data_IF_170484648083
#
_entry.id   IF_170484648083
#
_cell.length_a   1.000
_cell.length_b   1.000
_cell.length_c   1.000
_cell.angle_alpha   90.00
_cell.angle_beta   90.00
_cell.angle_gamma   90.00
#
_symmetry.space_group_name_H-M   'P 1'
#
loop_
_entity.id
_entity.type
_entity.pdbx_description
1 polymer ?
#
# COMPACT_ATOMS: atom_id res chain seq x y z
N UNK A 1 -23.61 9.90 -34.48
CA UNK A 1 -22.79 8.74 -34.29
C UNK A 1 -21.64 8.75 -32.99
N UNK A 2 -20.65 9.34 -33.07
CA UNK A 2 -19.74 9.88 -32.00
C UNK A 2 -20.42 10.53 -30.62
N UNK A 3 -21.56 10.71 -30.15
CA UNK A 3 -22.22 11.00 -28.70
C UNK A 3 -22.81 9.34 -28.49
N UNK A 4 -23.50 8.43 -29.25
CA UNK A 4 -23.47 7.33 -29.00
C UNK A 4 -22.29 6.23 -28.57
N UNK A 5 -21.17 6.70 -29.47
CA UNK A 5 -19.96 5.35 -29.40
C UNK A 5 -19.26 5.68 -27.94
N UNK A 6 -19.78 7.38 -27.39
CA UNK A 6 -19.00 7.89 -26.27
C UNK A 6 -20.26 7.25 -24.83
N UNK A 7 -21.21 6.94 -25.29
CA UNK A 7 -22.40 6.65 -24.47
C UNK A 7 -22.09 5.10 -23.97
N UNK A 8 -21.90 4.51 -25.07
CA UNK A 8 -21.70 2.82 -25.04
C UNK A 8 -20.00 2.71 -24.04
N UNK A 9 -18.96 3.37 -24.90
CA UNK A 9 -17.61 3.60 -24.17
C UNK A 9 -17.65 3.70 -23.04
N UNK A 10 -18.56 4.44 -22.09
CA UNK A 10 -18.38 4.72 -21.16
C UNK A 10 -18.32 4.08 -20.01
N UNK A 11 -18.96 2.72 -19.88
CA UNK A 11 -18.85 1.68 -18.96
C UNK A 11 -17.85 0.42 -19.46
N UNK A 12 -16.89 0.80 -20.52
CA UNK A 12 -16.17 -0.12 -20.88
C UNK A 12 -14.53 0.43 -19.84
N UNK A 13 -14.04 -0.74 -19.19
CA UNK A 13 -12.70 -0.20 -18.23
C UNK A 13 -11.58 0.21 -19.15
N UNK A 14 -10.86 1.29 -18.82
CA UNK A 14 -10.07 1.70 -20.03
C UNK A 14 -10.22 2.53 -21.39
N UNK A 15 -11.18 2.47 -21.46
CA UNK A 15 -11.93 2.96 -23.00
C UNK A 15 -11.60 5.02 -22.81
N UNK A 16 -11.44 5.63 -23.50
CA UNK A 16 -11.59 7.26 -23.80
C UNK A 16 -12.11 7.43 -22.96
N UNK A 17 -13.77 7.34 -23.37
CA UNK A 17 -14.45 7.54 -22.04
C UNK A 17 -14.48 8.00 -21.27
N UNK A 18 -14.10 6.21 -20.58
CA UNK A 18 -14.17 6.03 -19.52
C UNK A 18 -12.85 6.78 -18.31
N UNK A 19 -11.85 7.19 -18.65
CA UNK A 19 -10.51 8.32 -18.82
C UNK A 19 -11.55 9.12 -18.48
N UNK A 20 -11.95 9.64 -19.70
CA UNK A 20 -12.78 11.29 -19.52
C UNK A 20 -13.78 11.40 -18.34
N UNK A 21 -14.47 10.31 -17.91
CA UNK A 21 -15.27 10.36 -16.60
C UNK A 21 -14.83 10.49 -15.28
N UNK A 22 -13.85 9.58 -15.55
CA UNK A 22 -12.58 9.59 -14.08
C UNK A 22 -12.06 11.00 -13.91
N UNK A 23 -11.37 11.71 -15.06
CA UNK A 23 -10.95 12.79 -14.94
C UNK A 23 -12.08 13.60 -14.51
N UNK A 24 -13.50 13.86 -14.58
CA UNK A 24 -14.24 15.03 -14.44
C UNK A 24 -14.67 14.83 -12.85
N UNK A 25 -14.52 13.07 -12.67
CA UNK A 25 -14.67 12.84 -11.43
C UNK A 25 -13.73 13.54 -10.54
N UNK A 26 -12.66 13.61 -10.45
CA UNK A 26 -11.23 14.05 -9.74
C UNK A 26 -11.33 15.40 -9.88
N UNK A 27 -11.97 16.22 -11.69
CA UNK A 27 -11.84 17.65 -11.15
C UNK A 27 -13.26 18.49 -10.34
N UNK A 28 -14.26 17.34 -9.90
CA UNK A 28 -15.35 17.41 -9.17
C UNK A 28 -14.86 16.64 -7.70
N UNK A 29 -14.10 16.41 -7.43
CA UNK A 29 -13.50 16.19 -6.09
C UNK A 29 -12.81 17.51 -5.98
N UNK A 30 -11.56 17.84 -6.61
CA UNK A 30 -11.09 19.41 -6.97
C UNK A 30 -11.29 20.29 -6.09
N UNK A 31 -12.53 20.47 -7.15
CA UNK A 31 -13.36 21.82 -6.58
C UNK A 31 -14.47 21.82 -5.43
N UNK A 32 -14.83 20.76 -5.07
CA UNK A 32 -15.16 20.10 -3.53
C UNK A 32 -14.15 20.42 -2.21
N UNK A 33 -13.25 19.67 -2.80
CA UNK A 33 -12.12 19.86 -1.49
C UNK A 33 -11.00 20.39 -1.44
N UNK A 34 -10.58 20.96 -3.03
CA UNK A 34 -9.47 21.59 -2.98
C UNK A 34 -8.44 20.52 -3.51
N UNK A 35 -7.07 21.25 -3.70
CA UNK A 35 -6.47 20.39 -4.01
C UNK A 35 -5.84 18.82 -3.22
N UNK A 36 -5.66 17.80 -3.81
CA UNK A 36 -5.09 16.40 -3.28
C UNK A 36 -3.82 16.64 -2.72
N UNK A 37 -3.69 16.51 -0.99
CA UNK A 37 -2.98 15.93 -0.59
C UNK A 37 -1.69 15.48 -0.82
N UNK A 38 -2.23 13.97 -1.34
CA UNK A 38 -1.12 13.03 -1.36
C UNK A 38 -1.52 12.79 -3.53
N UNK A 39 -0.64 11.81 -4.11
CA UNK A 39 -0.90 10.98 -4.88
C UNK A 39 0.09 9.92 -4.81
N UNK A 40 -0.51 8.85 -4.64
CA UNK A 40 0.37 7.41 -4.26
C UNK A 40 -0.05 6.57 -5.14
N UNK A 41 0.87 5.31 -5.60
CA UNK A 41 0.90 4.55 -6.51
C UNK A 41 0.63 3.08 -5.06
N UNK A 42 -0.38 1.99 -5.56
CA UNK A 42 -0.47 1.05 -4.62
C UNK A 42 0.14 -0.34 -5.67
N UNK A 43 0.94 -0.99 -5.46
CA UNK A 43 1.43 -1.85 -6.02
C UNK A 43 1.78 -3.04 -5.14
N UNK A 44 0.52 -3.56 -4.80
CA UNK A 44 0.49 -5.15 -4.06
C UNK A 44 1.52 -5.97 -4.61
N UNK A 45 2.76 -6.73 -4.17
CA UNK A 45 3.52 -8.16 -4.64
C UNK A 45 2.92 -9.76 -5.02
N UNK A 46 1.87 -9.13 -5.81
CA UNK A 46 1.10 -10.61 -5.58
C UNK A 46 1.80 -12.27 -6.27
N UNK A 47 2.49 -11.62 -7.05
CA UNK A 47 3.57 -13.45 -7.08
C UNK A 47 4.13 -13.79 -6.15
N UNK A 48 4.46 -13.19 -4.68
CA UNK A 48 5.35 -13.15 -3.99
C UNK A 48 4.67 -13.34 -2.38
N UNK A 49 2.91 -12.84 -2.60
CA UNK A 49 2.59 -12.64 -1.46
C UNK A 49 1.84 -14.51 -0.95
N UNK A 50 1.47 -15.06 0.21
CA UNK A 50 1.04 -15.92 0.36
C UNK A 50 -0.54 -16.10 0.63
N UNK A 51 -0.74 -14.70 1.15
CA UNK A 51 -2.36 -14.04 0.98
C UNK A 51 -3.09 -14.63 -0.68
N UNK A 52 -2.14 -14.87 -1.43
CA UNK A 52 -2.67 -15.31 -2.86
C UNK A 52 -2.98 -16.85 -2.66
N UNK A 53 -1.92 -17.39 -2.35
CA UNK A 53 -2.00 -18.99 -2.34
C UNK A 53 -3.11 -19.30 -1.55
N UNK A 54 -3.51 -18.36 0.03
CA UNK A 54 -4.79 -18.86 0.72
C UNK A 54 -5.78 -18.83 0.13
N UNK A 55 -5.94 -17.60 -0.43
CA UNK A 55 -7.03 -17.18 -1.48
C UNK A 55 -7.59 -17.96 -2.52
N UNK A 56 -6.62 -18.35 -2.88
CA UNK A 56 -6.71 -19.80 -3.87
C UNK A 56 -7.30 -20.68 -3.16
N UNK A 57 -7.24 -20.89 -1.82
CA UNK A 57 -7.65 -22.15 -0.65
C UNK A 57 -6.61 -23.02 -0.76
N UNK A 58 -5.56 -22.73 -0.66
CA UNK A 58 -4.75 -23.69 -0.14
C UNK A 58 -4.76 -23.15 1.11
N UNK A 59 -4.17 -24.77 1.35
CA UNK A 59 -4.09 -25.00 2.88
C UNK A 59 -2.89 -24.71 3.88
N UNK A 60 -2.77 -23.13 4.11
CA UNK A 60 -1.59 -23.00 4.45
C UNK A 60 -2.26 -21.43 5.93
N UNK A 61 -1.39 -21.57 6.66
CA UNK A 61 -1.13 -20.66 8.39
C UNK A 61 -0.96 -19.91 7.82
N UNK A 62 -1.75 -18.92 6.95
CA UNK A 62 -0.71 -17.40 6.91
C UNK A 62 -0.04 -16.65 7.79
N UNK A 63 -0.63 -16.68 9.24
CA UNK A 63 0.09 -15.93 10.05
C UNK A 63 1.57 -16.65 10.83
N UNK A 64 1.54 -18.01 9.92
CA UNK A 64 2.95 -18.71 10.35
C UNK A 64 3.33 -19.75 9.74
N UNK A 65 3.68 -19.07 8.36
CA UNK A 65 4.31 -19.75 7.29
C UNK A 65 5.48 -20.21 7.55
N UNK A 66 5.28 -21.74 6.76
CA UNK A 66 6.94 -22.66 7.02
C UNK A 66 7.19 -22.28 5.96
N UNK A 67 8.86 -22.55 6.02
CA UNK A 67 10.00 -21.76 4.52
C UNK A 67 9.13 -22.35 3.26
N UNK A 68 8.98 -23.66 3.81
CA UNK A 68 8.38 -24.25 2.64
C UNK A 68 7.20 -24.57 2.09
N UNK A 69 6.08 -23.40 2.88
CA UNK A 69 5.43 -22.50 2.64
C UNK A 69 4.75 -21.22 1.54
N UNK A 70 6.27 -20.98 1.49
CA UNK A 70 6.65 -19.74 0.85
C UNK A 70 6.35 -19.66 -0.62
N UNK A 71 5.57 -19.42 -1.47
CA UNK A 71 5.24 -19.09 -2.63
C UNK A 71 6.83 -19.39 -3.67
N UNK A 72 6.74 -19.96 -4.96
CA UNK A 72 8.06 -20.10 -5.66
C UNK A 72 7.41 -19.27 -6.78
N UNK A 73 8.17 -18.22 -7.10
CA UNK A 73 8.11 -17.39 -8.32
C UNK A 73 7.03 -18.22 -9.83
N UNK A 74 7.26 -19.32 -9.91
CA UNK A 74 6.63 -19.50 -11.11
C UNK A 74 5.53 -20.42 -10.37
N UNK A 75 5.11 -20.85 -9.56
CA UNK A 75 4.19 -21.64 -9.42
C UNK A 75 2.83 -20.17 -9.18
N UNK A 76 3.48 -19.28 -7.97
CA UNK A 76 2.54 -18.85 -8.00
C UNK A 76 2.63 -17.62 -9.37
N UNK A 77 3.05 -17.42 -10.14
CA UNK A 77 2.50 -17.21 -11.47
C UNK A 77 1.72 -17.50 -12.39
N UNK A 78 1.99 -19.10 -12.70
CA UNK A 78 0.74 -19.85 -13.26
C UNK A 78 -0.51 -19.70 -12.41
N UNK A 79 -0.56 -19.80 -11.21
CA UNK A 79 -2.04 -19.33 -10.10
C UNK A 79 -2.84 -18.27 -10.37
N UNK A 80 -1.60 -17.11 -10.91
CA UNK A 80 -2.37 -16.15 -11.26
C UNK A 80 -3.25 -15.90 -12.22
N UNK A 81 -2.10 -16.73 -13.34
CA UNK A 81 -2.50 -16.33 -14.40
C UNK A 81 -3.64 -17.74 -14.84
N UNK A 82 -3.65 -18.54 -14.25
CA UNK A 82 -4.90 -19.51 -14.49
C UNK A 82 -6.26 -19.24 -13.65
N UNK A 83 -5.90 -18.48 -12.56
CA UNK A 83 -7.00 -18.06 -12.06
C UNK A 83 -7.15 -16.35 -11.49
N UNK A 84 -7.38 -15.51 -12.69
CA UNK A 84 -6.92 -13.89 -12.39
C UNK A 84 -8.30 -13.36 -11.54
N UNK A 85 -9.35 -14.07 -11.03
CA UNK A 85 -10.10 -13.64 -10.70
C UNK A 85 -9.79 -13.61 -8.75
N UNK A 86 -9.19 -14.62 -8.50
CA UNK A 86 -7.90 -14.86 -6.88
C UNK A 86 -6.81 -13.33 -7.19
N UNK A 87 -6.19 -13.00 -8.13
CA UNK A 87 -5.41 -11.84 -8.22
C UNK A 87 -6.32 -10.53 -8.08
N UNK A 88 -7.31 -10.45 -8.21
CA UNK A 88 -8.07 -9.47 -8.12
C UNK A 88 -8.87 -9.38 -7.00
N UNK A 89 -9.22 -10.59 -6.36
CA UNK A 89 -10.05 -10.58 -4.86
C UNK A 89 -8.80 -10.29 -3.97
N UNK A 90 -7.87 -10.74 -4.56
CA UNK A 90 -6.51 -10.75 -3.31
C UNK A 90 -6.20 -8.74 -3.54
N UNK A 91 -6.01 -8.39 -4.63
CA UNK A 91 -5.87 -6.91 -4.69
C UNK A 91 -6.75 -6.11 -3.83
N UNK A 92 -8.39 -6.41 -4.30
CA UNK A 92 -9.62 -5.55 -3.65
C UNK A 92 -9.38 -5.75 -1.25
N UNK A 93 -8.84 -7.20 -1.67
CA UNK A 93 -8.96 -7.32 -0.04
C UNK A 93 -7.75 -6.15 0.77
N UNK A 94 -6.79 -6.34 -0.21
CA UNK A 94 -5.42 -5.41 -0.07
C UNK A 94 -5.68 -3.70 -0.33
N UNK A 95 -6.51 -3.43 -0.65
CA UNK A 95 -6.95 -2.16 -1.09
C UNK A 95 -8.05 -1.86 -0.11
N UNK A 96 -8.65 -2.73 0.61
CA UNK A 96 -9.96 -2.42 1.72
C UNK A 96 -8.96 -2.21 2.54
N UNK A 97 -8.07 -3.27 2.99
CA UNK A 97 -7.09 -2.79 4.13
C UNK A 97 -6.18 -1.66 4.12
N UNK A 98 -5.66 -1.57 3.23
CA UNK A 98 -4.77 0.07 2.86
C UNK A 98 -5.34 0.86 3.51
N UNK A 99 -6.96 1.34 2.91
CA UNK A 99 -7.96 2.57 2.45
C UNK A 99 -8.18 2.65 4.51
N UNK A 100 -8.97 0.83 4.84
CA UNK A 100 -9.27 1.48 6.53
C UNK A 100 -7.92 1.30 7.35
N UNK A 101 -6.62 0.75 7.30
CA UNK A 101 -5.69 0.56 8.27
C UNK A 101 -4.80 1.80 8.48
N UNK A 102 -3.92 1.76 6.88
CA UNK A 102 -3.05 3.17 6.34
C UNK A 102 -3.58 4.49 6.22
N UNK A 103 -5.02 4.34 5.41
CA UNK A 103 -5.21 6.05 5.66
C UNK A 103 -6.78 6.27 6.71
N UNK A 104 -6.75 5.50 7.72
CA UNK A 104 -7.70 5.66 8.24
C UNK A 104 -8.99 6.10 8.39
N UNK A 105 -9.24 5.41 6.52
CA UNK A 105 -10.71 6.11 5.80
C UNK A 105 -11.84 5.26 6.45
N UNK A 106 -12.68 6.44 7.21
CA UNK A 106 -14.26 5.42 7.23
C UNK A 106 -15.46 6.42 6.79
N UNK A 107 -16.33 5.93 5.93
CA UNK A 107 -17.08 6.45 5.75
C UNK A 107 -18.37 7.52 6.69
N UNK A 108 -18.24 7.21 7.87
CA UNK A 108 -18.99 8.20 8.27
C UNK A 108 -18.30 9.02 8.93
N UNK A 109 -16.83 9.61 8.27
CA UNK A 109 -16.13 10.62 8.80
C UNK A 109 -16.30 10.41 10.50
N UNK A 110 -15.85 9.55 11.08
CA UNK A 110 -16.15 9.34 12.58
C UNK A 110 -14.77 9.44 13.45
N UNK A 111 -13.34 8.92 12.57
CA UNK A 111 -12.39 8.54 12.68
C UNK A 111 -11.50 10.00 12.91
N UNK A 112 -11.64 10.24 13.81
CA UNK A 112 -10.55 12.17 14.06
C UNK A 112 -9.65 11.92 14.40
N UNK A 113 -8.78 10.57 14.92
CA UNK A 113 -7.47 10.63 15.05
C UNK A 113 -6.60 9.91 13.92
N UNK A 114 -7.52 9.48 12.47
CA UNK A 114 -7.28 9.31 11.51
C UNK A 114 -6.22 8.75 10.99
N UNK A 115 -5.52 8.62 10.24
CA UNK A 115 -4.87 7.41 9.64
C UNK A 115 -2.68 8.01 9.43
N UNK A 116 -2.60 7.10 9.15
CA UNK A 116 -0.28 7.26 8.76
C UNK A 116 -0.58 8.86 8.36
N UNK A 117 -1.75 9.23 6.84
CA UNK A 117 -1.33 10.69 6.55
C UNK A 117 -1.96 11.56 7.11
N UNK A 118 -2.60 11.63 8.40
CA UNK A 118 -3.92 12.54 9.00
C UNK A 118 -5.29 11.95 9.00
N UNK A 119 -5.91 12.69 9.00
CA UNK A 119 -7.81 12.80 8.91
C UNK A 119 -8.12 12.73 7.44
N UNK A 120 -7.79 11.65 6.98
CA UNK A 120 -8.62 11.40 5.32
C UNK A 120 -9.90 11.79 5.41
N UNK A 121 -9.66 13.37 4.56
CA UNK A 121 -11.34 13.50 4.22
C UNK A 121 -12.06 13.21 3.05
N UNK A 122 -11.01 12.94 1.67
CA UNK A 122 -11.60 11.92 0.58
C UNK A 122 -10.30 11.28 -0.15
N UNK A 123 -10.94 9.96 -0.93
CA UNK A 123 -9.94 9.93 -1.45
C UNK A 123 -10.52 9.43 -3.66
N UNK A 124 -9.74 8.96 -3.94
CA UNK A 124 -9.85 8.81 -5.46
C UNK A 124 -9.15 7.86 -6.15
N UNK A 125 -9.47 6.69 -6.62
CA UNK A 125 -8.03 5.60 -6.60
C UNK A 125 -8.70 5.04 -8.51
N UNK A 126 -7.71 5.07 -9.16
CA UNK A 126 -8.25 4.31 -10.75
C UNK A 126 -7.09 3.27 -10.39
N UNK A 127 -8.02 2.03 -10.80
CA UNK A 127 -7.39 0.60 -10.79
C UNK A 127 -7.04 0.50 -12.25
N UNK A 128 -5.47 -0.07 -12.49
CA UNK A 128 -5.07 -0.69 -13.94
C UNK A 128 -4.48 -1.91 -13.79
N UNK A 129 -4.48 -2.62 -15.19
CA UNK A 129 -4.16 -3.60 -15.15
C UNK A 129 -2.74 -3.19 -15.74
N UNK A 130 -1.43 -4.26 -14.55
CA UNK A 130 0.05 -4.17 -14.89
C UNK A 130 0.19 -5.18 -16.65
N UNK A 131 0.88 -5.41 -16.98
CA UNK A 131 1.46 -6.34 -17.87
C UNK A 131 1.51 -7.72 -17.73
N UNK A 132 1.48 -7.73 -16.40
CA UNK A 132 1.62 -9.36 -15.71
C UNK A 132 0.67 -9.64 -15.72
N UNK A 133 -0.30 -9.53 -15.15
CA UNK A 133 -1.96 -10.09 -14.79
C UNK A 133 -2.20 -9.46 -13.11
N UNK A 134 -1.31 -8.51 -13.16
CA UNK A 134 -1.19 -7.75 -11.45
C UNK A 134 -2.18 -6.66 -11.62
N UNK A 135 -2.83 -6.01 -10.43
CA UNK A 135 -3.13 -4.73 -10.46
C UNK A 135 -2.85 -3.67 -9.30
N UNK A 136 -2.74 -2.44 -9.84
CA UNK A 136 -2.45 -1.41 -9.01
C UNK A 136 -2.98 -0.15 -9.20
N UNK A 137 -2.95 -0.03 -8.09
CA UNK A 137 -3.41 1.44 -8.16
C UNK A 137 -3.25 3.08 -7.95
N UNK A 138 -3.47 4.13 -8.91
CA UNK A 138 -3.14 4.80 -8.63
C UNK A 138 -4.04 5.93 -7.94
N UNK A 139 -3.98 6.26 -6.59
CA UNK A 139 -4.64 7.09 -5.64
C UNK A 139 -4.23 8.58 -5.33
N UNK A 140 -5.34 8.97 -5.27
CA UNK A 140 -5.26 10.73 -4.87
C UNK A 140 -6.22 10.66 -3.77
N UNK A 141 -4.91 11.27 -2.47
CA UNK A 141 -6.02 11.73 -1.04
C UNK A 141 -5.75 13.20 -0.69
N UNK A 142 -7.25 13.34 -0.04
CA UNK A 142 -6.93 14.48 0.60
C UNK A 142 -7.24 14.31 2.51
N UNK A 143 -6.16 15.24 2.78
CA UNK A 143 -6.29 15.44 4.48
C UNK A 143 -7.04 16.65 5.06
N UNK A 144 -7.72 16.37 5.90
CA UNK A 144 -8.04 17.99 6.69
C UNK A 144 -6.71 18.61 7.08
N UNK A 145 -7.27 20.31 6.78
CA UNK A 145 -6.03 21.15 6.79
C UNK A 145 -5.14 20.86 5.89
N UNK A 146 -4.90 20.31 4.82
CA UNK A 146 -4.79 20.57 3.92
C UNK A 146 -4.75 22.23 2.70
N UNK A 147 -3.59 22.97 3.21
CA UNK A 147 -4.19 24.15 2.43
C UNK A 147 -3.66 24.32 1.37
N UNK A 148 -4.28 25.28 -0.14
CA UNK A 148 -4.13 24.88 -1.45
C UNK A 148 -2.77 26.32 -1.80
N UNK A 149 -2.23 25.75 -2.88
CA UNK A 149 -1.55 26.60 -3.19
C UNK A 149 -1.66 28.45 -2.39
N UNK A 150 -2.65 28.84 -3.21
CA UNK A 150 -2.85 30.50 -3.10
C UNK A 150 -3.01 30.67 -1.74
N UNK A 151 -3.63 29.77 -0.81
CA UNK A 151 -3.84 29.73 1.00
C UNK A 151 -2.54 29.52 1.43
N UNK A 152 -1.65 28.80 1.08
CA UNK A 152 0.04 28.59 1.40
C UNK A 152 0.58 30.02 0.61
N UNK A 153 0.25 30.45 -0.19
CA UNK A 153 0.86 32.43 -1.05
C UNK A 153 0.45 32.84 -0.17
N UNK A 154 -0.87 32.83 0.27
CA UNK A 154 -1.20 34.16 1.04
C UNK A 154 -0.66 34.48 2.16
N UNK A 155 -0.38 33.21 3.56
CA UNK A 155 0.34 33.54 4.49
C UNK A 155 1.12 33.41 4.68
N UNK A 156 2.40 33.34 3.44
CA UNK A 156 3.91 33.67 3.51
C UNK A 156 3.82 34.50 2.75
N UNK A 157 3.52 35.06 1.46
CA UNK A 157 3.45 36.26 0.83
C UNK A 157 2.76 37.59 1.04
N UNK A 158 1.57 37.06 1.49
CA UNK A 158 1.31 38.50 1.52
C UNK A 158 0.50 38.58 3.03
N UNK A 159 0.42 38.18 3.78
CA UNK A 159 0.53 38.21 5.16
C UNK A 159 1.82 37.98 6.15
N UNK A 160 2.50 37.88 5.83
CA UNK A 160 3.89 37.55 6.11
C UNK A 160 4.35 36.88 7.44
N UNK A 161 3.70 35.81 7.22
CA UNK A 161 3.48 34.88 8.79
C UNK A 161 4.68 33.89 8.64
N UNK A 162 5.69 34.62 9.32
CA UNK A 162 6.85 34.09 9.99
C UNK A 162 6.56 32.75 10.45
N UNK A 163 6.27 32.58 11.25
CA UNK A 163 5.59 31.72 12.13
C UNK A 163 5.40 30.14 11.30
N UNK A 164 4.11 29.91 10.37
CA UNK A 164 3.60 29.39 10.06
C UNK A 164 5.13 29.30 8.35
N UNK A 165 5.11 29.79 8.04
CA UNK A 165 6.10 29.94 7.08
C UNK A 165 7.68 28.69 7.57
N UNK A 166 7.92 29.11 8.69
CA UNK A 166 8.93 28.11 9.68
C UNK A 166 8.44 26.93 9.60
N UNK A 167 6.83 26.80 10.23
CA UNK A 167 6.85 25.30 10.56
C UNK A 167 6.62 24.68 9.01
N UNK A 168 6.45 25.25 8.30
CA UNK A 168 5.84 25.07 6.40
C UNK A 168 7.39 23.92 5.94
N UNK A 169 8.57 25.00 6.28
CA UNK A 169 10.03 24.41 6.20
C UNK A 169 10.34 23.27 6.80
N UNK A 170 10.28 23.34 7.75
CA UNK A 170 10.30 22.42 8.83
C UNK A 170 9.49 21.21 8.95
N UNK A 171 8.82 21.05 8.01
CA UNK A 171 7.62 19.93 7.54
C UNK A 171 8.34 19.59 6.26
N UNK A 172 8.99 20.46 5.83
CA UNK A 172 9.04 19.80 3.98
C UNK A 172 10.49 19.11 4.43
N UNK A 173 11.24 19.57 5.20
CA UNK A 173 13.13 19.43 5.70
C UNK A 173 12.75 17.84 6.09
N UNK A 174 11.47 17.55 7.19
CA UNK A 174 11.50 16.47 7.39
C UNK A 174 10.73 15.23 7.14
N UNK A 175 9.91 15.89 5.86
CA UNK A 175 9.41 14.60 5.02
C UNK A 175 10.04 14.53 3.45
N UNK A 176 10.87 15.38 3.10
CA UNK A 176 11.93 15.18 2.18
C UNK A 176 13.02 14.82 2.24
N UNK A 177 13.44 13.42 1.94
CA UNK A 177 14.82 13.36 2.37
C UNK A 177 15.22 12.02 0.75
N UNK A 178 16.02 12.69 0.46
CA UNK A 178 16.62 11.37 -0.86
C UNK A 178 19.04 11.48 0.02
N UNK A 179 18.55 9.68 0.11
CA UNK A 179 19.59 9.44 0.38
C UNK A 179 19.53 8.31 -0.56
N UNK A 180 20.80 7.93 -1.13
CA UNK A 180 21.54 6.45 -1.87
C UNK A 180 22.11 5.80 0.12
N UNK A 181 21.11 4.87 0.51
CA UNK A 181 21.08 3.72 1.51
C UNK A 181 23.09 3.55 1.02
N UNK A 182 23.76 3.53 1.96
CA UNK A 182 25.07 2.84 2.00
C UNK A 182 25.01 1.39 2.30
N UNK A 183 25.52 0.74 1.64
CA UNK A 183 25.85 -0.50 1.13
C UNK A 183 25.39 -1.09 2.73
N UNK A 184 24.74 -2.45 2.76
CA UNK A 184 24.57 -2.95 4.31
C UNK A 184 25.69 -3.66 4.42
N UNK A 185 26.29 -4.03 5.67
CA UNK A 185 27.62 -4.26 6.19
C UNK A 185 27.50 -6.14 6.22
N UNK A 186 28.16 -6.61 4.87
CA UNK A 186 28.06 -7.70 4.16
C UNK A 186 27.85 -8.83 5.70
N UNK A 187 28.40 -8.20 6.99
CA UNK A 187 28.26 -9.16 7.80
C UNK A 187 27.09 -8.98 8.73
N UNK A 188 26.27 -7.98 8.28
CA UNK A 188 24.94 -7.93 9.19
C UNK A 188 24.35 -8.81 8.34
N UNK A 189 23.61 -9.78 9.28
CA UNK A 189 22.95 -10.78 9.20
C UNK A 189 21.35 -10.58 10.35
N UNK A 190 20.30 -10.00 8.86
CA UNK A 190 19.43 -9.89 9.31
C UNK A 190 18.20 -11.48 9.17
N UNK A 191 16.81 -11.40 9.67
CA UNK A 191 16.55 -12.17 9.31
C UNK A 191 16.11 -12.26 8.18
N UNK A 192 15.85 -11.59 7.11
CA UNK A 192 15.90 -11.67 5.18
C UNK A 192 16.72 -12.40 5.15
N UNK A 193 18.21 -12.23 5.40
CA UNK A 193 19.17 -12.51 4.99
C UNK A 193 19.13 -14.40 4.78
N UNK A 194 18.35 -14.71 6.00
CA UNK A 194 18.37 -16.38 6.28
C UNK A 194 16.46 -16.86 5.46
N UNK A 195 16.07 -16.49 5.50
CA UNK A 195 14.27 -16.60 5.12
C UNK A 195 14.02 -15.73 4.00
N UNK A 196 13.29 -16.14 3.33
CA UNK A 196 12.51 -15.07 2.74
C UNK A 196 11.54 -13.92 2.90
N UNK A 197 11.44 -12.80 2.79
CA UNK A 197 11.17 -11.63 3.26
C UNK A 197 9.53 -12.12 3.73
N UNK A 198 8.91 -12.62 2.89
CA UNK A 198 7.58 -13.05 3.17
C UNK A 198 6.69 -14.12 4.13
N UNK A 199 8.18 -15.25 4.67
CA UNK A 199 8.00 -15.25 5.88
C UNK A 199 8.46 -14.75 7.00
N UNK A 200 8.97 -13.65 6.68
CA UNK A 200 9.42 -13.12 7.77
C UNK A 200 8.67 -11.86 7.65
N UNK A 201 7.08 -12.02 8.84
CA UNK A 201 6.68 -10.32 8.90
C UNK A 201 7.35 -9.87 9.87
N UNK A 202 6.86 -8.54 9.87
CA UNK A 202 7.10 -7.22 11.03
C UNK A 202 6.59 -7.84 12.39
N UNK A 203 7.48 -7.34 13.31
CA UNK A 203 6.71 -7.47 14.52
C UNK A 203 6.21 -6.56 14.79
N UNK A 204 5.07 -7.10 15.33
CA UNK A 204 4.26 -5.51 16.00
C UNK A 204 4.74 -4.74 16.87
N UNK A 205 4.81 -3.52 16.27
CA UNK A 205 5.50 -2.26 16.85
C UNK A 205 4.83 -2.06 18.47
N UNK A 206 3.44 -2.32 18.74
CA UNK A 206 2.19 -2.24 20.44
C UNK A 206 2.90 -2.85 20.72
N UNK A 207 3.49 -4.24 20.71
CA UNK A 207 3.72 -5.33 21.50
C UNK A 207 4.77 -4.67 22.57
N UNK A 208 4.86 -4.86 23.88
CA UNK A 208 6.05 -4.39 24.80
C UNK A 208 6.15 -6.02 25.88
N UNK A 209 7.11 -5.71 26.37
CA UNK A 209 7.82 -6.44 27.62
C UNK A 209 7.83 -7.75 26.54
N UNK A 210 7.34 -8.89 27.52
CA UNK A 210 7.31 -10.24 27.80
C UNK A 210 6.60 -11.07 26.49
N UNK A 211 5.70 -10.13 25.66
CA UNK A 211 4.45 -10.08 24.67
C UNK A 211 5.62 -10.13 23.28
N UNK A 212 6.29 -8.78 23.35
CA UNK A 212 7.47 -8.82 22.36
C UNK A 212 8.24 -9.54 22.26
N UNK A 213 8.76 -9.96 23.25
CA UNK A 213 10.28 -11.65 23.67
C UNK A 213 9.42 -12.66 23.13
N UNK A 214 8.28 -13.13 23.18
CA UNK A 214 7.36 -14.25 23.01
C UNK A 214 6.59 -14.23 21.68
N UNK A 215 6.73 -13.21 21.03
CA UNK A 215 6.48 -12.65 19.27
C UNK A 215 7.84 -13.33 18.71
N UNK A 216 8.88 -12.67 18.97
CA UNK A 216 10.00 -12.76 18.33
C UNK A 216 10.78 -14.30 18.77
N UNK A 217 10.50 -14.94 20.03
CA UNK A 217 10.29 -16.02 20.41
C UNK A 217 10.01 -17.04 19.06
N UNK A 218 8.58 -17.11 19.08
CA UNK A 218 7.90 -17.69 18.36
C UNK A 218 8.08 -17.82 17.16
N UNK A 219 8.37 -16.98 16.40
CA UNK A 219 9.11 -16.75 15.18
C UNK A 219 10.59 -17.81 14.90
N UNK A 220 11.12 -17.47 16.24
CA UNK A 220 12.75 -18.13 16.31
C UNK A 220 12.14 -19.59 16.13
N UNK A 221 11.69 -19.58 17.06
CA UNK A 221 11.05 -21.77 17.46
C UNK A 221 10.56 -22.06 15.79
N UNK A 222 9.33 -21.57 15.48
CA UNK A 222 9.18 -22.15 13.98
C UNK A 222 10.24 -22.24 12.95
N UNK A 223 10.97 -21.11 12.50
CA UNK A 223 12.51 -21.24 11.97
C UNK A 223 13.39 -21.72 12.35
N UNK A 224 13.34 -22.44 13.80
CA UNK A 224 14.60 -23.85 13.83
C UNK A 224 14.00 -24.84 13.80
N UNK A 225 12.77 -25.41 13.34
CA UNK A 225 12.20 -26.63 13.14
C UNK A 225 12.59 -27.11 11.61
N UNK A 226 12.93 -26.47 11.20
CA UNK A 226 13.19 -26.65 9.71
C UNK A 226 14.49 -27.36 8.90
N UNK A 227 15.52 -27.54 10.27
CA UNK A 227 16.86 -28.16 9.92
C UNK A 227 16.79 -29.62 10.20
N UNK A 228 16.13 -31.03 9.31
CA UNK A 228 16.77 -32.01 9.72
C UNK A 228 17.92 -31.98 8.83
N UNK A 229 19.06 -32.56 9.89
CA UNK A 229 20.64 -33.06 9.63
C UNK A 229 20.40 -33.60 7.91
N UNK A 230 20.86 -33.62 7.39
CA UNK A 230 21.69 -33.93 6.14
C UNK A 230 22.94 -34.47 6.69
N UNK A 231 23.36 -35.62 7.21
CA UNK A 231 24.28 -36.20 7.54
C UNK A 231 24.37 -36.91 6.10
N UNK A 232 25.45 -36.71 5.88
CA UNK A 232 26.11 -37.48 4.64
C UNK A 232 26.02 -38.61 4.62
N UNK A 233 25.66 -39.51 3.59
CA UNK A 233 26.75 -40.03 3.19
C UNK A 233 26.95 -40.36 1.83
#
# INVERSE_FOLDING_TARGET
LMKQVKLVTAHVPGSSTSRTIMHNKIRGLMMDRGLPSFYITINPADVFNPVVKFLAGSDIDVDNLMPDEVPDYWEQLYLVAENPAVAAHFFNVYMKAFISAILGFDKTQNNLEGGVLGVVKAYYGCVETQGRGTLHCHMMVWVEGGLNPDEIKRHIVDEGDIAFRDRLLAFLDDTISNCVPVDPDPELVVPATTHHPCSVRGVDQHLSGDRLANARKKRHVSLSRTMPNAQTL
#
